data_IF_087242501102
#
_entry.id   IF_087242501102
#
_cell.length_a   1.000
_cell.length_b   1.000
_cell.length_c   1.000
_cell.angle_alpha   90.00
_cell.angle_beta   90.00
_cell.angle_gamma   90.00
#
_symmetry.space_group_name_H-M   'P 1'
#
loop_
_entity.id
_entity.type
_entity.pdbx_description
1 polymer ?
#
# COMPACT_ATOMS: atom_id res chain seq x y z
N UNK A 1 3.09 14.54 -4.56
CA UNK A 1 4.30 13.44 -4.04
C UNK A 1 5.05 13.83 -4.93
N UNK A 2 6.61 13.88 -4.56
CA UNK A 2 7.96 14.28 -5.45
C UNK A 2 8.76 12.83 -5.36
N UNK A 3 7.99 11.98 -4.20
CA UNK A 3 8.82 10.40 -4.25
C UNK A 3 8.70 9.63 -4.43
N UNK A 4 8.53 7.99 -5.43
CA UNK A 4 7.93 6.86 -4.98
C UNK A 4 8.07 6.78 -3.46
N UNK A 5 7.13 6.25 -2.97
CA UNK A 5 6.91 5.24 -1.37
C UNK A 5 8.05 3.74 -2.14
N UNK A 6 8.82 3.16 -1.32
CA UNK A 6 9.11 1.74 -1.31
C UNK A 6 8.97 1.41 -0.26
N UNK A 7 8.83 0.13 0.37
CA UNK A 7 9.73 -0.63 1.64
C UNK A 7 9.42 -1.88 1.14
N UNK A 8 10.13 -2.57 1.90
CA UNK A 8 10.75 -4.42 1.91
C UNK A 8 9.57 -5.35 3.24
N UNK A 9 8.51 -5.99 2.50
CA UNK A 9 7.95 -6.60 3.90
C UNK A 9 8.62 -8.16 3.50
N UNK A 10 8.62 -8.62 4.94
CA UNK A 10 9.39 -9.77 5.46
C UNK A 10 8.04 -10.70 5.36
N UNK A 11 8.36 -12.14 5.14
CA UNK A 11 6.74 -13.13 5.72
C UNK A 11 7.78 -14.35 6.95
N UNK A 12 6.83 -14.56 7.69
CA UNK A 12 7.12 -15.82 8.46
C UNK A 12 8.07 -16.84 8.17
N UNK A 13 7.85 -17.21 6.50
CA UNK A 13 8.59 -18.19 5.85
C UNK A 13 9.82 -17.69 5.80
N UNK A 14 10.23 -16.61 5.65
CA UNK A 14 11.32 -16.34 4.98
C UNK A 14 11.64 -15.44 3.50
N UNK A 15 10.66 -15.63 3.02
CA UNK A 15 10.54 -14.81 1.42
C UNK A 15 10.01 -13.55 2.09
N UNK A 16 10.06 -12.43 1.09
CA UNK A 16 10.31 -11.06 1.20
C UNK A 16 9.81 -10.91 -0.11
N UNK A 17 9.19 -9.33 -0.18
CA UNK A 17 8.57 -8.73 -1.68
C UNK A 17 8.73 -6.93 -1.24
N UNK A 18 8.84 -6.69 -2.33
CA UNK A 18 9.18 -4.75 -2.64
C UNK A 18 7.90 -4.63 -2.80
N UNK A 19 7.53 -3.29 -1.75
CA UNK A 19 6.30 -2.67 -2.34
C UNK A 19 6.67 -1.41 -2.95
N UNK A 20 6.10 -0.73 -3.94
CA UNK A 20 6.39 0.77 -4.78
C UNK A 20 5.03 1.01 -4.95
N UNK A 21 4.96 2.05 -4.18
CA UNK A 21 3.54 3.38 -4.13
C UNK A 21 4.04 4.49 -5.12
N UNK A 22 3.28 4.46 -6.29
CA UNK A 22 3.43 5.79 -6.93
C UNK A 22 1.99 6.78 -7.20
N UNK A 23 1.84 8.07 -6.91
CA UNK A 23 0.75 8.85 -6.95
C UNK A 23 0.64 8.79 -8.69
N UNK A 24 -0.74 8.72 -9.49
CA UNK A 24 -0.76 8.78 -10.45
C UNK A 24 -2.42 9.10 -10.77
N UNK A 25 -2.41 10.44 -11.14
CA UNK A 25 -4.08 10.28 -11.57
C UNK A 25 -5.48 11.00 -9.98
N UNK A 26 -4.14 11.84 -9.47
CA UNK A 26 -5.17 11.47 -7.88
C UNK A 26 -5.23 10.55 -7.44
N UNK A 27 -4.68 9.98 -7.62
CA UNK A 27 -4.61 8.38 -7.00
C UNK A 27 -3.18 7.37 -6.38
N UNK A 28 -3.34 6.85 -5.84
CA UNK A 28 -1.96 5.29 -5.51
C UNK A 28 -2.12 4.91 -6.60
N UNK A 29 -1.25 3.94 -6.94
CA UNK A 29 -0.70 3.00 -7.61
C UNK A 29 0.38 2.03 -6.73
N UNK A 30 -0.36 0.68 -5.83
CA UNK A 30 0.63 -0.05 -5.25
C UNK A 30 1.24 -1.00 -5.99
N UNK A 31 2.14 -1.61 -6.39
CA UNK A 31 2.66 -2.34 -7.32
C UNK A 31 3.94 -3.27 -5.95
N UNK A 32 4.02 -4.83 -6.34
CA UNK A 32 4.51 -5.67 -5.78
C UNK A 32 5.71 -6.73 -6.41
N UNK A 33 7.13 -6.84 -5.96
CA UNK A 33 7.74 -7.34 -6.50
C UNK A 33 8.34 -8.51 -5.50
N UNK A 34 8.31 -10.05 -5.61
CA UNK A 34 8.62 -11.10 -4.83
C UNK A 34 9.99 -10.97 -5.06
N UNK A 35 10.51 -11.18 -4.02
CA UNK A 35 12.43 -11.34 -4.18
C UNK A 35 12.68 -12.31 -5.47
N UNK A 36 13.47 -11.93 -6.59
CA UNK A 36 13.92 -12.94 -7.44
C UNK A 36 13.10 -12.94 -8.68
N UNK A 37 11.64 -12.07 -8.66
CA UNK A 37 10.79 -11.74 -9.63
C UNK A 37 11.40 -11.13 -10.87
N UNK A 38 10.88 -11.38 -12.05
CA UNK A 38 11.62 -10.19 -13.14
C UNK A 38 10.56 -9.58 -12.95
N UNK A 39 9.82 -9.15 -13.09
CA UNK A 39 8.42 -7.91 -12.67
C UNK A 39 7.96 -7.80 -12.09
N UNK A 40 7.53 -6.65 -11.66
CA UNK A 40 6.44 -5.74 -10.71
C UNK A 40 4.78 -6.60 -11.18
N UNK A 41 4.30 -6.98 -10.42
CA UNK A 41 2.73 -7.34 -10.00
C UNK A 41 2.26 -5.95 -9.86
N UNK A 42 1.28 -5.70 -10.62
CA UNK A 42 0.13 -4.64 -11.19
C UNK A 42 -1.46 -4.99 -10.12
N UNK A 43 -1.51 -6.13 -10.49
CA UNK A 43 -3.05 -6.65 -10.35
C UNK A 43 -3.03 -7.48 -8.72
N UNK A 44 -2.36 -7.07 -7.81
CA UNK A 44 -2.25 -7.91 -6.77
C UNK A 44 -2.44 -7.26 -5.97
N UNK A 45 -3.58 -7.32 -5.28
CA UNK A 45 -4.27 -6.46 -3.70
C UNK A 45 -3.26 -6.63 -2.58
N UNK A 46 -3.11 -5.21 -2.10
CA UNK A 46 -2.90 -5.13 -0.60
C UNK A 46 -3.64 -5.96 0.22
N UNK A 47 -2.88 -7.04 1.29
CA UNK A 47 -3.00 -7.19 2.66
C UNK A 47 -3.32 -5.95 3.84
N UNK A 48 -3.95 -6.50 4.74
CA UNK A 48 -4.50 -5.17 5.53
C UNK A 48 -2.85 -4.76 5.98
N UNK A 49 -1.96 -5.85 6.30
CA UNK A 49 -0.29 -5.15 7.09
C UNK A 49 -0.35 -4.33 6.22
N UNK A 50 0.06 -4.26 4.46
CA UNK A 50 0.44 -3.79 3.65
C UNK A 50 -0.23 -2.03 3.43
N UNK A 51 -1.55 -2.27 4.03
CA UNK A 51 -2.54 -0.99 3.75
C UNK A 51 -1.49 -0.19 5.34
N UNK A 52 -1.91 -1.26 6.24
CA UNK A 52 -1.07 -0.29 7.40
C UNK A 52 0.11 0.17 7.36
N UNK A 53 0.78 -0.37 6.47
CA UNK A 53 2.16 0.79 6.11
C UNK A 53 2.58 1.54 5.06
N UNK A 54 1.35 1.61 4.53
CA UNK A 54 1.55 2.59 3.69
C UNK A 54 0.77 3.69 3.70
N UNK A 55 -0.11 3.53 4.52
CA UNK A 55 -0.90 4.63 5.60
C UNK A 55 -0.27 5.80 6.46
N UNK A 56 0.84 4.31 7.12
CA UNK A 56 1.91 5.44 7.89
C UNK A 56 3.17 5.71 7.44
N UNK A 57 3.20 5.01 6.20
CA UNK A 57 3.81 6.13 5.92
C UNK A 57 3.89 7.32 4.71
N UNK A 58 2.02 7.33 4.35
CA UNK A 58 1.79 8.68 3.82
C UNK A 58 2.19 9.64 5.69
N UNK A 59 0.94 9.37 6.29
CA UNK A 59 0.92 10.09 7.48
C UNK A 59 2.38 11.08 7.75
N UNK A 60 3.58 10.17 8.14
CA UNK A 60 5.10 10.77 7.81
C UNK A 60 5.16 11.40 7.22
N UNK A 61 4.78 11.28 6.12
CA UNK A 61 5.15 12.37 4.54
C UNK A 61 4.54 13.35 5.21
N UNK A 62 2.86 13.50 5.28
CA UNK A 62 2.17 14.72 5.27
C UNK A 62 2.85 15.34 6.89
N UNK A 63 3.25 14.75 7.81
CA UNK A 63 3.57 15.54 8.82
C UNK A 63 4.70 16.03 8.72
N UNK A 64 5.80 15.72 7.60
CA UNK A 64 7.13 16.25 7.42
C UNK A 64 7.16 17.65 5.95
N UNK A 65 5.74 17.79 5.34
CA UNK A 65 5.35 18.31 4.88
C UNK A 65 5.96 18.03 3.18
N UNK A 66 5.82 17.02 3.42
CA UNK A 66 6.39 15.72 2.04
C UNK A 66 5.11 15.43 1.19
N UNK A 67 3.86 15.69 2.02
CA UNK A 67 2.31 14.89 1.26
C UNK A 67 1.72 16.07 1.45
N UNK A 68 0.73 16.37 0.47
CA UNK A 68 -0.57 16.81 0.69
C UNK A 68 -1.55 16.37 1.40
N UNK A 69 -2.63 17.51 1.82
CA UNK A 69 -3.66 16.79 2.65
C UNK A 69 -4.15 16.03 1.49
N UNK A 70 -4.33 16.38 0.59
CA UNK A 70 -5.33 15.48 -0.34
C UNK A 70 -4.82 14.61 -0.67
N UNK A 71 -3.62 14.23 -0.89
CA UNK A 71 -2.50 12.94 -0.73
C UNK A 71 -2.99 12.11 0.32
N UNK A 72 -3.05 12.52 1.32
CA UNK A 72 -3.12 12.16 2.76
C UNK A 72 -5.10 11.48 2.76
N UNK A 73 -5.62 12.39 2.43
CA UNK A 73 -7.51 11.77 2.41
C UNK A 73 -7.78 10.75 1.02
N UNK A 74 -6.91 10.73 0.29
CA UNK A 74 -7.01 9.83 -0.47
C UNK A 74 -6.17 8.43 0.05
N UNK A 75 -5.34 8.41 0.63
CA UNK A 75 -4.59 7.55 1.19
C UNK A 75 -5.33 6.78 1.88
N UNK A 76 -6.06 7.42 2.96
CA UNK A 76 -7.08 7.20 4.05
C UNK A 76 -8.91 6.55 3.34
N UNK A 77 -9.05 7.16 2.27
CA UNK A 77 -10.13 6.66 1.75
C UNK A 77 -10.01 5.01 0.64
N UNK A 78 -8.34 5.36 0.28
CA UNK A 78 -8.25 3.49 -0.26
C UNK A 78 -8.07 2.89 0.84
N UNK A 79 -7.48 3.21 1.82
CA UNK A 79 -6.79 1.67 3.16
C UNK A 79 -8.37 1.61 3.23
N UNK A 80 -9.19 2.22 3.93
CA UNK A 80 -10.82 2.20 4.37
C UNK A 80 -11.39 1.33 3.54
N UNK A 81 -11.21 1.30 1.97
CA UNK A 81 -11.78 0.67 0.99
C UNK A 81 -11.34 -0.77 0.95
N UNK A 82 -10.16 -0.82 1.09
CA UNK A 82 -9.12 -2.01 0.80
C UNK A 82 -9.41 -3.06 1.91
N UNK A 83 -9.31 -2.48 3.18
CA UNK A 83 -9.73 -2.83 4.46
C UNK A 83 -10.94 -4.02 4.29
N UNK A 84 -11.63 -2.77 3.92
CA UNK A 84 -13.48 -3.23 3.42
C UNK A 84 -13.67 -4.49 3.16
N UNK A 85 -13.04 -4.32 1.65
CA UNK A 85 -12.77 -5.57 0.97
C UNK A 85 -12.60 -6.88 1.42
N UNK A 86 -11.08 -6.44 2.23
CA UNK A 86 -10.28 -8.00 2.58
C UNK A 86 -10.83 -8.47 3.89
N UNK A 87 -11.41 -7.86 4.77
CA UNK A 87 -12.86 -8.17 5.74
C UNK A 87 -13.78 -9.00 5.24
N UNK A 88 -14.55 -8.32 4.20
CA UNK A 88 -15.48 -9.40 3.40
C UNK A 88 -14.79 -10.41 3.07
N UNK A 89 -13.89 -10.71 2.42
CA UNK A 89 -13.55 -11.94 2.25
C UNK A 89 -13.07 -12.99 3.08
N UNK A 90 -12.24 -12.34 4.42
CA UNK A 90 -11.91 -12.75 5.50
C UNK A 90 -13.15 -13.67 6.14
N UNK A 91 -14.49 -13.54 6.32
CA UNK A 91 -15.30 -13.38 7.55
C UNK A 91 -16.33 -14.34 6.29
N UNK A 92 -16.16 -15.36 7.50
CA UNK A 92 -16.95 -16.74 7.14
C UNK A 92 -19.03 -16.18 6.87
N UNK A 93 -19.27 -16.64 5.88
CA UNK A 93 -20.65 -16.10 5.92
C UNK A 93 -22.11 -16.26 6.94
N UNK A 94 -22.02 -15.50 7.39
CA UNK A 94 -23.05 -15.25 8.73
C UNK A 94 -24.08 -16.38 8.19
#
# INVERSE_FOLDING_TARGET
MRRDINWITKRDDGSRYDVRVTWFSGTFKLQFKEKGAARWDYDRKPSAEDWATFLDAIERRYTRKQATYKELEEARRMVAEGLAVEDARGQPPA
#
